data_IF_316631280793
#
_entry.id   IF_316631280793
#
_cell.length_a   1.000
_cell.length_b   1.000
_cell.length_c   1.000
_cell.angle_alpha   90.00
_cell.angle_beta   90.00
_cell.angle_gamma   90.00
#
_symmetry.space_group_name_H-M   'P 1'
#
loop_
_entity.id
_entity.type
_entity.pdbx_description
1 polymer ?
#
# COMPACT_ATOMS: atom_id res chain seq x y z
N UNK A 1 12.01 -60.21 -24.25
CA UNK A 1 12.96 -59.36 -23.65
C UNK A 1 13.32 -57.79 -24.13
N UNK A 2 12.87 -57.83 -25.34
CA UNK A 2 13.58 -56.89 -26.03
C UNK A 2 13.42 -55.31 -25.59
N UNK A 3 12.00 -54.72 -24.80
CA UNK A 3 12.08 -53.25 -24.22
C UNK A 3 13.08 -53.07 -22.85
N UNK A 4 13.77 -53.79 -22.48
CA UNK A 4 14.73 -54.25 -21.35
C UNK A 4 16.18 -52.48 -21.86
N UNK A 5 16.33 -52.25 -22.93
CA UNK A 5 17.43 -51.14 -23.19
C UNK A 5 16.44 -49.69 -23.08
N UNK A 6 15.26 -49.54 -23.73
CA UNK A 6 14.35 -48.74 -23.52
C UNK A 6 13.88 -47.96 -22.76
N UNK A 7 13.26 -49.00 -21.86
CA UNK A 7 13.43 -49.03 -20.40
C UNK A 7 14.31 -48.15 -19.31
N UNK A 8 15.96 -48.89 -19.07
CA UNK A 8 17.20 -48.29 -19.07
C UNK A 8 17.33 -46.50 -19.55
N UNK A 9 17.34 -46.57 -20.93
CA UNK A 9 17.23 -45.05 -21.00
C UNK A 9 16.58 -44.24 -20.64
N UNK A 10 14.89 -44.59 -20.27
CA UNK A 10 14.19 -43.37 -19.73
C UNK A 10 14.58 -43.28 -18.37
N UNK A 11 14.56 -44.51 -18.03
CA UNK A 11 14.93 -44.39 -16.61
C UNK A 11 16.41 -43.10 -15.89
N UNK A 12 17.16 -43.04 -16.71
CA UNK A 12 18.41 -42.16 -16.13
C UNK A 12 18.15 -41.03 -16.82
N UNK A 13 17.29 -40.82 -18.36
CA UNK A 13 16.84 -39.69 -18.20
C UNK A 13 16.10 -39.03 -17.59
N UNK A 14 14.73 -39.99 -17.02
CA UNK A 14 14.10 -39.21 -16.05
C UNK A 14 14.61 -39.03 -14.51
N UNK A 15 15.46 -40.02 -14.19
CA UNK A 15 16.68 -39.85 -13.21
C UNK A 15 17.62 -38.19 -13.51
N UNK A 16 18.25 -37.61 -14.41
CA UNK A 16 18.66 -36.75 -14.98
C UNK A 16 17.68 -35.23 -15.09
N UNK A 17 16.49 -35.88 -15.46
CA UNK A 17 15.31 -34.65 -14.91
C UNK A 17 14.95 -33.97 -13.70
N UNK A 18 14.80 -35.60 -13.05
CA UNK A 18 14.74 -35.42 -11.60
C UNK A 18 15.63 -34.82 -10.69
N UNK A 19 16.90 -35.14 -11.01
CA UNK A 19 18.24 -34.30 -10.64
C UNK A 19 18.40 -32.46 -10.81
N UNK A 20 17.89 -32.41 -12.17
CA UNK A 20 17.75 -31.17 -12.41
C UNK A 20 16.38 -30.25 -11.77
N UNK A 21 15.39 -30.72 -11.67
CA UNK A 21 14.62 -30.45 -10.75
C UNK A 21 14.53 -30.01 -9.38
N UNK A 22 15.26 -31.04 -8.63
CA UNK A 22 15.95 -31.34 -7.19
C UNK A 22 16.85 -30.19 -7.20
N UNK A 23 17.72 -29.55 -8.19
CA UNK A 23 19.13 -28.96 -8.06
C UNK A 23 18.58 -27.37 -7.38
N UNK A 24 17.08 -26.99 -8.35
CA UNK A 24 16.71 -25.66 -7.90
C UNK A 24 16.18 -25.45 -6.42
N UNK A 25 15.78 -26.53 -6.10
CA UNK A 25 15.20 -26.83 -4.35
C UNK A 25 16.99 -26.51 -3.83
N UNK A 26 17.61 -27.20 -4.12
CA UNK A 26 18.82 -27.13 -3.39
C UNK A 26 19.33 -26.01 -3.21
N UNK A 27 19.42 -25.48 -4.33
CA UNK A 27 20.18 -23.92 -4.31
C UNK A 27 18.87 -23.17 -3.78
N UNK A 28 17.97 -22.92 -3.64
CA UNK A 28 17.17 -21.61 -2.97
C UNK A 28 17.25 -22.33 -1.74
N UNK A 29 17.47 -23.05 -0.99
CA UNK A 29 17.31 -23.67 0.12
C UNK A 29 18.69 -22.77 0.94
N UNK A 30 20.02 -23.20 0.35
CA UNK A 30 21.75 -22.64 0.67
C UNK A 30 21.32 -21.14 0.93
N UNK A 31 20.83 -20.66 0.08
CA UNK A 31 20.78 -19.13 0.08
C UNK A 31 19.97 -18.51 0.81
N UNK A 32 18.62 -19.10 1.49
CA UNK A 32 17.69 -19.09 2.54
C UNK A 32 18.41 -19.30 4.00
N UNK A 33 19.33 -20.69 3.70
CA UNK A 33 20.20 -20.57 4.92
C UNK A 33 20.94 -19.87 5.62
N UNK A 34 21.87 -18.67 4.35
CA UNK A 34 22.74 -17.87 4.14
C UNK A 34 22.12 -16.32 4.77
N UNK A 35 21.00 -16.19 4.00
CA UNK A 35 19.88 -15.20 4.92
C UNK A 35 19.28 -15.27 6.49
N UNK A 36 19.55 -16.63 6.69
CA UNK A 36 18.85 -17.26 8.15
C UNK A 36 20.24 -16.68 8.93
N UNK A 37 21.48 -16.88 8.69
CA UNK A 37 22.60 -16.56 9.51
C UNK A 37 22.41 -15.51 9.86
N UNK A 38 22.76 -14.51 8.43
CA UNK A 38 22.99 -13.26 8.40
C UNK A 38 21.50 -12.59 9.58
N UNK A 39 20.37 -12.81 9.37
CA UNK A 39 19.13 -12.31 10.00
C UNK A 39 19.70 -12.69 11.79
N UNK A 40 20.22 -14.42 12.36
CA UNK A 40 20.52 -14.47 13.50
C UNK A 40 21.44 -14.11 13.94
N UNK A 41 22.51 -13.51 13.09
CA UNK A 41 23.89 -12.90 13.58
C UNK A 41 23.98 -11.04 14.06
N UNK A 42 22.39 -10.99 12.68
CA UNK A 42 22.24 -9.16 13.63
C UNK A 42 21.34 -8.94 14.52
N UNK A 43 20.50 -9.88 14.50
CA UNK A 43 18.91 -9.95 15.50
C UNK A 43 19.09 -10.98 16.93
N UNK A 44 19.00 -10.66 18.49
CA UNK A 44 18.54 -11.15 19.01
C UNK A 44 17.50 -13.00 19.01
N UNK A 45 17.70 -13.53 19.92
CA UNK A 45 16.58 -14.27 19.62
C UNK A 45 14.95 -14.45 20.26
N UNK A 46 14.99 -13.12 21.18
CA UNK A 46 13.79 -12.68 21.60
C UNK A 46 13.19 -11.38 20.31
N UNK A 47 13.52 -11.03 19.22
CA UNK A 47 13.18 -10.59 17.94
C UNK A 47 12.92 -11.35 16.99
N UNK A 48 12.11 -12.14 16.79
CA UNK A 48 11.60 -12.92 15.87
C UNK A 48 11.16 -12.51 14.26
N UNK A 49 10.51 -10.86 14.83
CA UNK A 49 9.84 -10.19 13.40
C UNK A 49 10.84 -9.51 13.19
N UNK A 50 12.13 -8.74 13.63
CA UNK A 50 13.23 -8.42 13.30
C UNK A 50 13.97 -9.12 12.50
N UNK A 51 14.57 -10.50 12.48
CA UNK A 51 15.26 -11.78 11.88
C UNK A 51 14.25 -11.69 11.15
N UNK A 52 13.48 -12.08 10.76
CA UNK A 52 12.32 -12.70 9.71
C UNK A 52 11.84 -11.29 8.20
N UNK A 53 12.58 -10.35 9.20
CA UNK A 53 12.47 -8.72 8.26
C UNK A 53 13.75 -8.49 7.37
N UNK A 54 14.75 -9.07 8.30
CA UNK A 54 16.56 -8.91 7.95
C UNK A 54 16.34 -9.84 6.69
N UNK A 55 15.93 -11.41 7.05
CA UNK A 55 15.64 -12.01 6.47
C UNK A 55 15.53 -12.07 5.02
N UNK A 56 14.17 -11.38 4.96
CA UNK A 56 13.16 -11.01 4.54
C UNK A 56 14.11 -10.07 2.95
N UNK A 57 14.80 -9.21 3.10
CA UNK A 57 15.59 -7.65 2.61
C UNK A 57 16.92 -8.24 2.09
N UNK A 58 17.46 -9.64 2.90
CA UNK A 58 18.57 -9.79 2.52
C UNK A 58 18.17 -10.52 1.12
N UNK A 59 17.36 -11.44 1.09
CA UNK A 59 17.00 -12.51 -0.11
C UNK A 59 16.16 -11.16 -1.03
N UNK A 60 15.23 -10.24 -1.07
CA UNK A 60 15.54 -9.42 -2.04
C UNK A 60 16.39 -8.89 -2.75
N UNK A 61 17.58 -8.32 -1.62
CA UNK A 61 18.80 -8.01 -2.23
C UNK A 61 19.28 -8.40 -3.53
N UNK A 62 19.90 -10.08 -3.33
CA UNK A 62 20.29 -11.14 -3.61
C UNK A 62 19.32 -11.38 -4.89
N UNK A 63 18.15 -11.71 -4.98
CA UNK A 63 16.93 -11.82 -5.80
C UNK A 63 17.69 -12.31 -7.15
N UNK A 64 18.08 -11.15 -8.05
CA UNK A 64 17.84 -11.39 -9.07
C UNK A 64 20.07 -10.82 -9.39
N UNK A 65 20.81 -11.46 -8.49
CA UNK A 65 22.03 -11.89 -8.84
C UNK A 65 22.66 -13.20 -8.76
N UNK A 66 23.09 -13.67 -10.01
CA UNK A 66 23.33 -14.73 -10.23
C UNK A 66 24.04 -15.84 -8.79
N UNK A 67 23.20 -16.87 -8.42
CA UNK A 67 23.95 -17.44 -7.29
C UNK A 67 24.86 -18.58 -7.92
N UNK A 68 24.69 -19.07 -8.95
CA UNK A 68 24.85 -20.20 -10.15
C UNK A 68 25.14 -19.83 -11.33
N UNK A 69 26.83 -20.02 -11.73
CA UNK A 69 27.56 -19.75 -12.63
C UNK A 69 28.49 -20.47 -13.65
N UNK A 70 27.48 -21.60 -14.70
CA UNK A 70 28.07 -22.53 -15.23
C UNK A 70 27.70 -22.06 -16.98
N UNK A 71 28.58 -21.61 -17.09
CA UNK A 71 28.71 -21.17 -18.74
C UNK A 71 28.00 -20.11 -19.53
N UNK A 72 26.77 -20.36 -20.01
CA UNK A 72 25.50 -20.02 -20.96
C UNK A 72 24.13 -20.04 -19.75
N UNK A 73 24.50 -21.08 -18.56
CA UNK A 73 23.64 -21.28 -17.72
C UNK A 73 23.67 -20.19 -16.28
N UNK A 74 23.00 -19.03 -16.29
CA UNK A 74 22.92 -18.30 -14.85
C UNK A 74 21.45 -18.23 -14.38
N UNK A 75 21.55 -18.85 -12.91
CA UNK A 75 20.49 -18.76 -12.25
C UNK A 75 20.57 -17.74 -10.93
N UNK A 76 19.61 -17.09 -10.71
CA UNK A 76 19.55 -16.40 -9.89
C UNK A 76 18.56 -16.81 -8.49
N UNK A 77 18.37 -16.46 -7.56
CA UNK A 77 17.84 -16.98 -6.70
C UNK A 77 16.10 -16.77 -6.88
N UNK A 78 15.39 -15.99 -7.86
CA UNK A 78 14.39 -15.74 -7.99
C UNK A 78 14.08 -16.59 -9.31
N UNK A 79 14.87 -17.35 -9.77
CA UNK A 79 14.35 -18.30 -10.64
C UNK A 79 14.61 -19.28 -10.15
N UNK A 80 15.67 -19.95 -9.18
CA UNK A 80 15.34 -21.08 -8.59
C UNK A 80 14.21 -20.76 -7.18
N UNK A 81 13.52 -20.12 -6.71
CA UNK A 81 13.33 -20.47 -6.17
C UNK A 81 11.26 -20.44 -6.67
N UNK A 82 10.87 -19.71 -8.10
CA UNK A 82 10.15 -20.31 -9.18
C UNK A 82 10.02 -21.54 -9.26
N UNK A 83 11.25 -22.25 -9.40
CA UNK A 83 11.00 -23.79 -9.81
C UNK A 83 11.10 -24.50 -8.32
N UNK A 84 11.26 -24.54 -7.47
CA UNK A 84 11.59 -25.43 -6.15
C UNK A 84 10.00 -26.45 -5.80
N UNK A 85 10.50 -27.13 -5.21
CA UNK A 85 9.44 -28.49 -5.04
C UNK A 85 8.39 -27.67 -4.14
N UNK A 86 7.48 -28.05 -4.51
CA UNK A 86 6.06 -27.78 -3.80
C UNK A 86 6.32 -28.45 -2.69
N UNK A 87 6.40 -27.57 -1.54
CA UNK A 87 6.43 -28.17 -0.11
C UNK A 87 5.22 -27.88 1.15
N UNK A 88 4.60 -27.52 0.26
CA UNK A 88 3.13 -26.85 0.88
C UNK A 88 3.33 -25.94 2.12
N UNK A 89 2.41 -25.72 2.73
CA UNK A 89 2.32 -24.59 4.08
C UNK A 89 2.58 -25.63 5.29
N UNK A 90 2.95 -27.21 5.13
CA UNK A 90 2.90 -27.82 6.37
C UNK A 90 4.68 -27.93 6.67
N UNK A 91 5.17 -28.17 5.48
CA UNK A 91 6.57 -28.62 5.40
C UNK A 91 6.96 -27.32 5.40
N UNK A 92 7.10 -25.95 4.84
CA UNK A 92 7.65 -24.77 4.07
C UNK A 92 7.65 -24.00 5.75
N UNK A 93 6.22 -24.28 6.52
CA UNK A 93 5.36 -22.97 7.19
C UNK A 93 5.02 -21.65 6.39
N UNK A 94 4.30 -21.05 7.22
CA UNK A 94 4.12 -19.88 6.58
C UNK A 94 2.94 -19.02 6.87
N UNK A 95 2.26 -18.59 6.20
CA UNK A 95 0.51 -17.50 6.71
C UNK A 95 -0.24 -18.32 6.45
N UNK A 96 -1.84 -18.86 6.89
CA UNK A 96 -2.97 -18.70 6.64
C UNK A 96 -3.52 -18.00 7.45
N UNK A 97 -4.40 -17.33 6.11
CA UNK A 97 -5.94 -16.44 6.63
C UNK A 97 -6.86 -16.05 5.83
N UNK A 98 -8.02 -15.95 6.41
CA UNK A 98 -9.31 -15.82 5.53
C UNK A 98 -9.65 -14.74 5.52
N UNK A 99 -9.34 -14.29 4.30
CA UNK A 99 -9.76 -12.59 4.14
C UNK A 99 -11.38 -12.96 3.89
N UNK A 100 -12.08 -11.38 4.06
CA UNK A 100 -13.44 -10.95 3.93
C UNK A 100 -14.02 -9.71 3.42
N UNK A 101 -14.41 -10.07 1.68
CA UNK A 101 -14.39 -8.73 0.80
C UNK A 101 -15.65 -8.22 1.73
N UNK A 102 -15.92 -6.71 1.83
CA UNK A 102 -16.59 -5.63 2.93
C UNK A 102 -17.96 -5.57 1.36
N UNK A 103 -18.91 -6.46 1.50
CA UNK A 103 -19.99 -6.28 0.89
C UNK A 103 -20.66 -5.07 0.85
N UNK A 104 -21.00 -4.61 2.38
CA UNK A 104 -21.28 -3.38 2.40
C UNK A 104 -20.44 -1.77 1.49
N UNK A 105 -18.79 -1.96 1.52
CA UNK A 105 -18.29 -1.16 1.02
C UNK A 105 -18.49 -1.30 -1.07
N UNK A 106 -18.93 -2.76 -1.32
CA UNK A 106 -19.31 -2.73 -2.52
C UNK A 106 -20.53 -2.06 -2.88
N UNK A 107 -21.87 -2.14 -2.00
CA UNK A 107 -22.52 -2.03 -2.23
C UNK A 107 -22.90 -0.29 -2.37
N UNK A 108 -21.66 0.18 -1.29
CA UNK A 108 -21.97 1.96 -1.13
C UNK A 108 -21.07 2.15 -2.84
N UNK A 109 -19.92 1.63 -3.43
CA UNK A 109 -19.50 1.65 -4.46
C UNK A 109 -20.47 1.92 -5.54
N UNK A 110 -21.46 0.52 -5.86
CA UNK A 110 -22.06 0.26 -6.68
C UNK A 110 -23.00 1.58 -6.30
N UNK A 111 -23.24 2.45 -5.38
CA UNK A 111 -23.96 3.68 -5.47
C UNK A 111 -23.78 4.60 -5.57
N UNK A 112 -22.95 4.78 -5.90
CA UNK A 112 -21.76 5.92 -5.69
C UNK A 112 -21.67 6.88 -4.58
N UNK A 113 -21.35 5.69 -3.58
CA UNK A 113 -21.36 6.42 -2.96
C UNK A 113 -22.55 7.69 -1.94
N UNK A 114 -23.61 6.89 -2.37
CA UNK A 114 -25.00 7.93 -1.74
C UNK A 114 -25.23 8.12 -0.10
N UNK A 115 -25.72 9.35 0.15
CA UNK A 115 -26.29 10.22 1.24
C UNK A 115 -27.48 9.97 1.47
N UNK A 116 -28.31 8.92 0.62
CA UNK A 116 -29.49 8.66 1.11
C UNK A 116 -30.04 8.27 2.21
N UNK A 117 -30.78 8.28 3.00
CA UNK A 117 -31.05 7.82 4.09
C UNK A 117 -31.15 6.38 4.63
N UNK A 118 -32.27 6.13 3.92
CA UNK A 118 -32.81 4.96 3.56
C UNK A 118 -31.80 3.65 3.59
N UNK A 119 -30.48 3.85 2.61
CA UNK A 119 -30.00 3.09 2.30
C UNK A 119 -29.14 3.39 3.03
N UNK A 120 -28.62 3.90 3.92
CA UNK A 120 -27.42 3.93 4.89
C UNK A 120 -27.47 3.42 5.76
N UNK A 121 -28.96 3.59 6.47
CA UNK A 121 -29.76 3.24 7.65
C UNK A 121 -29.91 1.63 7.26
N UNK A 122 -30.03 0.85 6.28
CA UNK A 122 -30.51 -0.46 5.53
C UNK A 122 -28.95 -1.13 6.07
N UNK A 123 -27.97 -0.07 5.32
CA UNK A 123 -26.73 -0.85 5.33
C UNK A 123 -26.14 -1.26 7.35
N UNK A 124 -26.24 -0.36 8.04
CA UNK A 124 -26.32 -0.42 9.57
C UNK A 124 -26.74 -1.22 9.97
N UNK A 125 -28.45 -1.30 9.47
CA UNK A 125 -29.50 -2.00 10.26
C UNK A 125 -29.12 -3.99 9.92
N UNK A 126 -28.73 -3.99 8.67
CA UNK A 126 -27.83 -5.37 8.02
C UNK A 126 -26.76 -5.55 8.95
N UNK A 127 -25.94 -4.85 9.32
CA UNK A 127 -24.92 -5.43 10.07
C UNK A 127 -25.37 -5.91 11.51
N UNK A 128 -26.43 -5.23 11.98
CA UNK A 128 -26.75 -5.67 13.05
C UNK A 128 -27.56 -6.76 13.18
N UNK A 129 -28.76 -6.92 12.06
CA UNK A 129 -28.77 -8.37 11.25
C UNK A 129 -27.92 -9.64 11.50
N UNK A 130 -27.08 -9.47 10.81
CA UNK A 130 -26.12 -10.36 10.64
C UNK A 130 -25.62 -11.27 12.11
N UNK A 131 -25.91 -10.24 13.13
CA UNK A 131 -25.26 -11.20 14.56
C UNK A 131 -25.89 -11.82 14.83
N UNK A 132 -27.68 -11.97 14.83
CA UNK A 132 -28.15 -12.98 14.88
C UNK A 132 -28.85 -14.04 13.72
N UNK A 133 -28.14 -13.61 12.62
CA UNK A 133 -28.73 -14.38 11.58
C UNK A 133 -27.09 -15.25 10.51
N UNK A 134 -27.55 -16.16 10.11
CA UNK A 134 -26.91 -17.10 9.32
C UNK A 134 -26.94 -16.80 7.91
N UNK A 135 -27.69 -15.64 7.53
CA UNK A 135 -27.77 -15.42 6.02
C UNK A 135 -26.50 -14.40 6.06
N UNK A 136 -26.22 -14.02 4.14
CA UNK A 136 -25.29 -13.25 4.12
C UNK A 136 -25.66 -12.06 3.95
N UNK A 137 -24.65 -11.08 4.06
CA UNK A 137 -24.57 -9.58 4.12
C UNK A 137 -25.56 -8.95 3.42
N UNK A 138 -25.92 -9.26 1.99
CA UNK A 138 -26.71 -8.76 1.24
C UNK A 138 -28.12 -9.38 0.80
N UNK A 139 -28.32 -10.62 1.91
CA UNK A 139 -29.75 -10.73 2.01
C UNK A 139 -29.98 -10.30 3.12
N UNK A 140 -29.47 -9.86 4.19
CA UNK A 140 -29.57 -9.19 5.48
C UNK A 140 -29.78 -7.48 4.67
N UNK A 141 -29.12 -7.35 4.11
CA UNK A 141 -29.53 -5.79 3.59
C UNK A 141 -30.91 -5.65 2.89
N UNK A 142 -31.10 -6.52 2.11
CA UNK A 142 -32.25 -6.36 1.29
C UNK A 142 -33.66 -6.58 1.78
N UNK A 143 -33.58 -7.42 3.07
CA UNK A 143 -34.62 -7.23 4.23
C UNK A 143 -34.77 -6.02 5.39
N UNK A 144 -33.56 -5.65 5.57
CA UNK A 144 -33.15 -4.42 6.24
C UNK A 144 -34.05 -2.97 5.63
N UNK A 145 -33.60 -2.83 4.37
CA UNK A 145 -34.11 -1.74 3.21
C UNK A 145 -35.64 -2.40 3.01
N UNK A 146 -35.92 -3.75 2.94
CA UNK A 146 -37.88 -3.75 2.95
C UNK A 146 -38.62 -3.01 4.11
N UNK A 147 -37.75 -3.74 5.02
CA UNK A 147 -38.65 -3.30 6.18
C UNK A 147 -38.68 -1.61 7.03
N UNK A 148 -37.78 -0.77 6.19
CA UNK A 148 -38.11 0.65 6.64
C UNK A 148 -38.98 0.77 6.11
N UNK A 149 -39.66 2.11 6.60
CA UNK A 149 -40.94 2.76 6.43
C UNK A 149 -40.63 3.59 5.45
N UNK A 150 -41.88 3.65 4.37
CA UNK A 150 -41.59 4.62 3.07
C UNK A 150 -41.46 4.08 1.87
N UNK A 151 -42.06 4.56 0.58
CA UNK A 151 -41.79 3.86 -0.68
C UNK A 151 -40.27 4.46 -0.93
N UNK A 152 -39.62 3.34 -0.64
CA UNK A 152 -37.84 3.22 -0.51
C UNK A 152 -37.94 2.67 -1.54
N UNK A 153 -37.25 3.31 -2.93
CA UNK A 153 -36.85 1.98 -4.31
C UNK A 153 -35.34 2.30 -4.22
N UNK A 154 -35.23 1.01 -4.64
CA UNK A 154 -33.58 0.84 -5.29
C UNK A 154 -33.07 1.34 -6.29
N UNK A 155 -33.61 1.12 -6.98
CA UNK A 155 -33.80 1.91 -8.84
C UNK A 155 -33.69 3.16 -8.66
N UNK A 156 -33.82 4.29 -7.58
CA UNK A 156 -33.98 5.41 -7.62
C UNK A 156 -32.58 6.26 -7.66
N UNK A 157 -32.75 7.18 -8.56
CA UNK A 157 -31.84 7.72 -9.19
C UNK A 157 -31.06 8.58 -8.08
N UNK A 158 -30.74 8.25 -6.91
CA UNK A 158 -30.04 8.76 -5.73
C UNK A 158 -29.17 7.36 -5.35
N UNK A 159 -30.14 5.88 -5.70
CA UNK A 159 -28.80 4.69 -5.44
C UNK A 159 -28.61 4.07 -6.41
N UNK A 160 -29.23 3.11 -6.95
CA UNK A 160 -28.50 2.32 -8.10
C UNK A 160 -28.85 2.57 -9.56
N UNK A 161 -30.21 3.55 -9.26
CA UNK A 161 -29.89 4.39 -11.05
C UNK A 161 -28.88 5.44 -11.60
N UNK A 162 -27.88 4.67 -11.56
CA UNK A 162 -27.00 6.25 -11.77
C UNK A 162 -25.97 5.62 -13.08
N UNK A 163 -24.79 6.28 -13.28
CA UNK A 163 -24.20 6.40 -14.61
C UNK A 163 -23.47 4.40 -14.61
N UNK A 164 -22.88 3.96 -13.40
CA UNK A 164 -22.30 2.65 -13.37
C UNK A 164 -23.04 1.61 -13.47
N UNK A 165 -24.39 1.56 -13.40
CA UNK A 165 -25.54 1.32 -13.62
C UNK A 165 -26.56 0.83 -14.52
N UNK A 166 -26.26 1.75 -15.12
CA UNK A 166 -27.72 2.43 -16.37
C UNK A 166 -27.92 1.54 -17.37
N UNK A 167 -26.72 0.56 -17.81
CA UNK A 167 -26.98 -0.54 -18.78
C UNK A 167 -28.21 -1.65 -18.30
N UNK A 168 -27.67 -1.52 -16.77
CA UNK A 168 -28.08 -3.03 -15.78
C UNK A 168 -29.44 -2.36 -15.21
N UNK A 169 -29.62 -1.37 -14.71
CA UNK A 169 -30.84 -0.80 -13.98
C UNK A 169 -31.56 0.28 -14.54
N UNK A 170 -32.59 0.34 -14.49
CA UNK A 170 -33.74 1.55 -15.02
C UNK A 170 -34.61 2.23 -14.03
N UNK A 171 -34.78 3.26 -13.94
CA UNK A 171 -36.12 3.57 -12.85
C UNK A 171 -37.50 3.38 -12.84
N UNK A 172 -37.46 2.38 -13.82
CA UNK A 172 -39.03 1.02 -13.38
C UNK A 172 -39.22 0.09 -12.72
N UNK A 173 -38.03 -0.13 -12.75
CA UNK A 173 -37.83 -1.79 -12.11
C UNK A 173 -38.02 -1.45 -10.36
N UNK A 174 -38.59 -2.87 -10.01
CA UNK A 174 -38.97 -3.25 -8.75
C UNK A 174 -37.67 -3.27 -7.84
N UNK A 175 -37.94 -3.01 -6.14
CA UNK A 175 -36.68 -3.80 -5.58
C UNK A 175 -36.21 -5.13 -6.11
N UNK A 176 -37.36 -6.32 -6.45
CA UNK A 176 -37.15 -7.75 -6.66
C UNK A 176 -36.53 -7.32 -8.09
N UNK A 177 -37.07 -6.52 -8.48
CA UNK A 177 -36.13 -6.75 -10.21
C UNK A 177 -34.57 -6.85 -10.26
N UNK A 178 -34.27 -5.42 -8.99
CA UNK A 178 -32.87 -5.02 -8.90
C UNK A 178 -32.19 -5.84 -7.64
N UNK A 179 -32.64 -6.97 -7.04
CA UNK A 179 -32.10 -7.94 -6.33
C UNK A 179 -30.67 -8.87 -7.15
N UNK A 180 -31.13 -9.24 -8.24
CA UNK A 180 -30.75 -10.45 -9.04
C UNK A 180 -29.69 -9.84 -9.87
N UNK A 181 -29.78 -8.46 -10.39
CA UNK A 181 -28.67 -7.30 -10.65
C UNK A 181 -27.83 -7.29 -9.73
N UNK A 182 -27.71 -6.43 -8.49
CA UNK A 182 -27.04 -6.36 -7.08
C UNK A 182 -26.13 -7.56 -7.10
N UNK A 183 -26.85 -9.25 -6.84
CA UNK A 183 -25.99 -9.67 -6.73
C UNK A 183 -25.07 -10.47 -7.93
N UNK A 184 -25.61 -10.69 -8.85
CA UNK A 184 -24.40 -10.32 -10.17
C UNK A 184 -22.90 -9.52 -10.14
N UNK A 185 -23.70 -7.90 -9.68
CA UNK A 185 -22.53 -7.26 -9.35
C UNK A 185 -21.48 -7.47 -8.32
N UNK A 186 -22.02 -7.77 -7.27
CA UNK A 186 -21.15 -8.03 -6.06
C UNK A 186 -20.25 -9.05 -6.41
N UNK A 187 -20.77 -10.35 -7.25
CA UNK A 187 -20.09 -11.67 -7.52
C UNK A 187 -19.21 -11.03 -8.32
N UNK A 188 -19.15 -10.51 -9.32
CA UNK A 188 -18.17 -9.15 -10.33
C UNK A 188 -17.15 -9.00 -9.29
N UNK A 189 -17.63 -8.53 -8.36
CA UNK A 189 -16.71 -7.42 -7.68
C UNK A 189 -16.16 -8.01 -7.14
N UNK A 190 -16.65 -9.09 -5.87
CA UNK A 190 -15.88 -10.07 -5.37
C UNK A 190 -14.85 -11.02 -6.24
N UNK A 191 -14.75 -11.46 -7.63
CA UNK A 191 -13.93 -12.19 -8.42
C UNK A 191 -12.87 -11.12 -8.72
N UNK A 192 -13.31 -9.74 -9.35
CA UNK A 192 -12.21 -8.71 -9.70
C UNK A 192 -11.46 -8.70 -8.40
N UNK A 193 -11.53 -8.59 -7.16
CA UNK A 193 -11.15 -8.49 -5.31
C UNK A 193 -10.17 -9.51 -5.30
N UNK A 194 -10.77 -10.89 -5.88
CA UNK A 194 -9.82 -12.15 -6.25
C UNK A 194 -8.63 -12.03 -6.99
N UNK A 195 -8.64 -11.48 -8.33
CA UNK A 195 -7.66 -11.37 -9.44
C UNK A 195 -6.69 -10.26 -8.53
N UNK A 196 -7.08 -9.05 -8.18
CA UNK A 196 -6.61 -8.10 -7.74
C UNK A 196 -5.48 -9.03 -6.63
N UNK A 197 -5.86 -9.25 -5.67
CA UNK A 197 -5.25 -10.39 -4.40
C UNK A 197 -3.94 -10.86 -5.25
N UNK A 198 -4.76 -12.01 -5.86
CA UNK A 198 -3.92 -12.91 -6.66
C UNK A 198 -2.62 -12.12 -7.33
N UNK A 199 -2.61 -11.17 -7.84
CA UNK A 199 -1.53 -10.04 -8.99
C UNK A 199 -0.68 -9.27 -7.47
N UNK A 200 -1.42 -9.53 -6.44
CA UNK A 200 -0.59 -8.69 -5.47
C UNK A 200 0.60 -9.85 -5.08
N UNK A 201 0.01 -11.08 -4.44
CA UNK A 201 0.61 -12.38 -3.91
C UNK A 201 1.48 -12.15 -4.79
N UNK A 202 1.52 -12.46 -5.99
CA UNK A 202 2.76 -13.22 -7.20
C UNK A 202 3.66 -11.88 -6.89
N UNK A 203 4.20 -10.84 -6.30
CA UNK A 203 4.98 -10.35 -5.92
C UNK A 203 5.79 -10.33 -4.88
N UNK A 204 5.40 -11.16 -4.13
CA UNK A 204 6.39 -11.10 -2.42
C UNK A 204 7.42 -12.27 -2.93
N UNK A 205 7.79 -12.96 -3.83
CA UNK A 205 8.55 -13.69 -4.14
C UNK A 205 8.16 -15.54 -3.49
N UNK A 206 6.94 -15.70 -2.40
CA UNK A 206 6.45 -16.29 -2.00
C UNK A 206 6.09 -17.86 -3.15
N UNK A 207 6.70 -18.93 -3.08
CA UNK A 207 6.31 -20.14 -4.38
C UNK A 207 4.84 -20.62 -4.17
N UNK A 208 4.13 -20.35 -4.98
CA UNK A 208 2.75 -21.14 -5.77
C UNK A 208 1.79 -20.76 -3.98
N UNK A 209 1.50 -19.85 -4.08
CA UNK A 209 0.70 -19.06 -2.91
C UNK A 209 -0.89 -19.96 -3.39
N UNK A 210 -1.73 -20.60 -2.37
CA UNK A 210 -2.94 -20.80 -2.84
C UNK A 210 -3.80 -20.14 -2.68
N UNK A 211 -4.67 -19.47 -3.29
CA UNK A 211 -5.81 -18.70 -3.31
C UNK A 211 -7.37 -19.11 -3.81
N UNK A 212 -8.51 -19.58 -2.48
CA UNK A 212 -9.42 -19.94 -2.84
C UNK A 212 -10.87 -19.28 -2.06
N UNK A 213 -12.02 -19.19 -3.12
CA UNK A 213 -12.84 -18.38 -2.82
C UNK A 213 -13.66 -19.69 -1.40
N UNK A 214 -14.24 -19.39 -0.55
CA UNK A 214 -14.91 -20.47 0.59
C UNK A 214 -16.22 -20.42 -0.15
N UNK A 215 -16.70 -20.97 -0.79
CA UNK A 215 -18.31 -21.35 -1.19
C UNK A 215 -18.84 -20.20 -1.85
N UNK A 216 -19.87 -19.78 -1.96
CA UNK A 216 -20.59 -18.14 -2.12
C UNK A 216 -20.32 -17.24 -1.62
N UNK A 217 -19.96 -17.74 -0.54
CA UNK A 217 -19.28 -16.46 0.68
C UNK A 217 -18.67 -15.33 0.07
N UNK A 218 -18.55 -13.93 0.90
CA UNK A 218 -17.65 -13.13 0.17
C UNK A 218 -15.52 -13.01 1.12
N UNK A 219 -15.63 -14.63 1.39
CA UNK A 219 -14.59 -15.02 2.01
C UNK A 219 -13.89 -15.31 0.97
N UNK A 220 -12.51 -15.90 1.49
CA UNK A 220 -11.11 -15.92 0.76
C UNK A 220 -10.22 -16.29 1.25
N UNK A 221 -9.81 -17.55 1.27
CA UNK A 221 -8.82 -18.53 1.79
C UNK A 221 -7.32 -18.30 1.01
N UNK A 222 -6.68 -18.10 1.96
CA UNK A 222 -4.95 -17.87 1.28
C UNK A 222 -3.68 -18.23 1.95
N UNK A 223 -3.24 -18.70 1.51
CA UNK A 223 -2.10 -19.42 1.96
C UNK A 223 -0.63 -19.03 1.28
N UNK A 224 0.49 -18.68 2.24
CA UNK A 224 1.29 -18.10 1.56
C UNK A 224 2.13 -19.00 2.12
N UNK A 225 2.76 -20.66 1.40
CA UNK A 225 4.29 -21.51 1.67
C UNK A 225 5.00 -20.24 2.15
N UNK A 226 5.92 -20.11 2.93
CA UNK A 226 7.03 -19.77 3.08
C UNK A 226 7.47 -18.14 3.21
N UNK A 227 6.28 -17.87 3.58
CA UNK A 227 6.04 -16.21 3.83
C UNK A 227 6.49 -16.05 5.45
N UNK A 228 7.47 -14.97 5.55
CA UNK A 228 8.14 -15.19 6.98
C UNK A 228 7.69 -13.69 7.81
N UNK A 229 7.76 -12.53 6.63
CA UNK A 229 7.27 -11.26 7.59
C UNK A 229 5.61 -11.36 7.29
N UNK A 230 5.19 -11.28 8.12
CA UNK A 230 3.55 -11.57 8.78
C UNK A 230 3.08 -10.30 8.69
N UNK A 231 3.58 -9.38 9.07
CA UNK A 231 2.98 -7.85 9.40
C UNK A 231 3.36 -7.36 7.84
N UNK A 232 4.36 -7.27 6.91
CA UNK A 232 4.48 -7.04 5.49
C UNK A 232 3.54 -7.48 4.89
N UNK A 233 3.04 -8.74 5.01
CA UNK A 233 2.37 -9.34 4.25
C UNK A 233 0.91 -8.84 4.31
N UNK A 234 0.47 -8.73 5.90
CA UNK A 234 -0.62 -8.20 6.42
C UNK A 234 -0.86 -6.33 6.13
N UNK A 235 0.24 -5.93 5.77
CA UNK A 235 -0.02 -4.72 5.25
C UNK A 235 -0.26 -4.39 4.14
N UNK A 236 -0.13 -5.70 3.38
CA UNK A 236 -0.20 -5.70 1.60
C UNK A 236 -1.89 -5.89 1.49
N UNK A 237 -2.06 -7.12 2.04
CA UNK A 237 -3.08 -7.80 1.51
C UNK A 237 -3.94 -6.93 2.23
N UNK A 238 -4.35 -6.06 3.20
CA UNK A 238 -4.94 -5.11 3.63
C UNK A 238 -5.33 -3.64 3.19
N UNK A 239 -3.65 -2.95 2.43
CA UNK A 239 -3.52 -2.11 1.66
C UNK A 239 -4.44 -1.96 0.22
N UNK A 240 -5.48 -0.39 0.36
CA UNK A 240 -6.08 -0.29 -0.69
C UNK A 240 -5.13 0.32 -1.79
N UNK A 241 -5.54 -0.59 -2.63
CA UNK A 241 -4.78 -0.46 -4.24
C UNK A 241 -5.84 0.79 -4.41
N UNK A 242 -5.71 2.10 -4.37
CA UNK A 242 -6.92 2.73 -4.89
C UNK A 242 -5.81 3.36 -5.95
N UNK A 243 -6.03 3.18 -6.98
CA UNK A 243 -5.43 4.44 -8.22
C UNK A 243 -5.81 5.55 -8.52
N UNK A 244 -5.71 7.02 -7.67
CA UNK A 244 -6.19 8.27 -8.55
C UNK A 244 -5.93 9.06 -8.86
N UNK A 245 -6.29 9.75 -10.24
CA UNK A 245 -5.57 10.43 -10.61
C UNK A 245 -6.29 11.90 -10.28
N UNK A 246 -4.80 12.56 -9.92
CA UNK A 246 -5.15 13.78 -9.63
C UNK A 246 -4.49 15.21 -10.68
N UNK A 247 -5.23 16.43 -10.73
CA UNK A 247 -4.65 17.13 -11.42
C UNK A 247 -3.63 18.02 -10.66
N UNK A 248 -2.80 17.95 -11.05
CA UNK A 248 -1.29 18.70 -10.19
C UNK A 248 -1.02 20.28 -10.84
N UNK A 249 -0.87 21.43 -9.89
CA UNK A 249 -0.58 21.97 -10.41
C UNK A 249 1.06 22.35 -10.81
N UNK A 250 1.25 23.05 -11.75
CA UNK A 250 2.81 23.77 -12.11
C UNK A 250 3.45 24.81 -11.47
N UNK A 251 4.80 24.85 -11.35
CA UNK A 251 5.38 26.07 -10.82
C UNK A 251 5.23 27.35 -11.47
N UNK A 252 4.45 27.29 -12.93
CA UNK A 252 4.53 27.98 -13.86
C UNK A 252 3.46 28.81 -13.12
N UNK A 253 1.82 27.97 -12.58
CA UNK A 253 0.51 28.54 -12.81
C UNK A 253 1.07 29.00 -10.82
N UNK A 254 1.49 28.49 -10.15
CA UNK A 254 1.73 29.19 -8.61
C UNK A 254 2.91 29.99 -8.48
N UNK A 255 4.07 30.31 -9.22
CA UNK A 255 5.12 31.17 -8.81
C UNK A 255 4.79 32.55 -8.60
N UNK A 256 3.55 33.05 -9.03
CA UNK A 256 3.10 34.18 -8.66
C UNK A 256 2.22 34.52 -7.51
N UNK A 257 1.47 33.00 -6.93
CA UNK A 257 1.10 33.50 -5.70
C UNK A 257 1.99 32.85 -4.42
N UNK A 258 3.29 32.01 -4.70
CA UNK A 258 4.27 31.75 -4.24
C UNK A 258 4.89 33.28 -3.67
N UNK A 259 5.25 34.05 -4.69
CA UNK A 259 5.89 35.67 -4.19
C UNK A 259 4.85 36.22 -3.30
N UNK A 260 3.69 36.66 -3.45
CA UNK A 260 2.84 37.76 -3.00
C UNK A 260 2.54 36.77 -1.50
N UNK A 261 2.01 35.05 -1.20
CA UNK A 261 2.56 34.88 -0.02
C UNK A 261 3.83 34.52 0.65
N UNK A 262 4.82 34.89 0.26
CA UNK A 262 6.03 35.10 1.00
C UNK A 262 6.20 36.68 1.38
N UNK A 263 5.63 37.89 0.71
CA UNK A 263 5.51 38.91 0.81
C UNK A 263 5.25 39.20 1.72
N UNK A 264 3.48 38.35 1.65
CA UNK A 264 2.21 38.57 2.93
C UNK A 264 2.65 38.12 4.11
N UNK A 265 3.46 36.80 4.51
CA UNK A 265 4.27 36.38 5.28
C UNK A 265 5.23 36.79 6.04
N UNK A 266 6.27 37.84 5.21
CA UNK A 266 7.19 38.91 5.75
C UNK A 266 6.55 39.78 6.60
N UNK A 267 5.25 40.94 6.01
CA UNK A 267 4.98 41.54 6.52
C UNK A 267 4.35 40.95 7.82
N UNK A 268 3.51 39.89 8.02
CA UNK A 268 2.82 39.42 9.19
C UNK A 268 4.43 39.16 10.26
N UNK A 269 5.07 38.77 9.93
CA UNK A 269 6.37 38.73 11.08
C UNK A 269 7.07 40.00 11.24
N UNK A 270 7.63 40.59 10.14
CA UNK A 270 7.78 42.52 10.81
C UNK A 270 7.07 42.52 12.05
N UNK A 271 5.46 42.79 11.92
CA UNK A 271 4.36 43.30 12.68
C UNK A 271 4.98 42.41 13.83
N UNK A 272 4.59 41.02 14.08
CA UNK A 272 5.07 40.56 15.09
C UNK A 272 5.81 40.67 15.89
N UNK A 273 7.43 41.10 15.13
CA UNK A 273 8.56 41.45 16.03
C UNK A 273 8.34 43.22 16.36
N UNK A 274 7.36 43.98 15.97
CA UNK A 274 6.93 44.93 16.48
C UNK A 274 6.36 44.84 18.03
N UNK A 275 5.50 44.06 18.02
CA UNK A 275 4.68 44.02 19.29
C UNK A 275 5.73 43.40 20.67
N UNK A 276 7.36 42.98 20.44
CA UNK A 276 7.62 42.24 21.14
C UNK A 276 8.53 43.48 21.90
N UNK A 277 8.84 44.88 21.23
CA UNK A 277 10.08 45.44 21.59
C UNK A 277 9.32 46.81 22.68
N UNK A 278 7.93 47.14 22.91
CA UNK A 278 7.33 47.70 23.80
C UNK A 278 6.71 47.09 24.92
N UNK A 279 8.41 46.97 25.90
CA UNK A 279 8.61 46.79 27.15
C UNK A 279 9.88 46.75 27.73
N UNK A 280 10.36 48.18 27.89
CA UNK A 280 10.93 48.94 29.21
C UNK A 280 12.00 48.45 29.37
N UNK A 281 13.27 49.87 29.29
CA UNK A 281 14.81 49.49 29.13
C UNK A 281 15.56 49.12 30.53
N UNK A 282 16.86 48.45 30.71
CA UNK A 282 17.48 48.70 31.56
C UNK A 282 18.46 48.24 31.55
N UNK A 283 19.83 48.82 32.00
CA UNK A 283 21.53 48.59 32.37
C UNK A 283 22.11 47.71 31.31
N UNK A 284 23.39 48.60 30.76
CA UNK A 284 24.22 48.27 30.11
C UNK A 284 25.48 47.81 31.51
N UNK A 285 26.24 46.86 31.63
CA UNK A 285 27.94 46.35 31.58
C UNK A 285 28.25 46.28 30.81
N UNK A 286 29.13 46.92 30.75
CA UNK A 286 30.69 47.18 29.87
C UNK A 286 31.47 46.14 30.68
N UNK A 287 31.83 44.97 29.98
CA UNK A 287 33.45 44.87 29.76
C UNK A 287 33.35 43.78 29.50
N UNK A 288 34.56 43.36 28.50
CA UNK A 288 35.86 42.58 27.62
C UNK A 288 35.23 42.00 26.71
N UNK A 289 35.42 42.23 25.31
CA UNK A 289 36.44 42.29 24.39
C UNK A 289 36.94 43.31 23.27
N UNK A 290 37.47 43.51 23.85
CA UNK A 290 38.23 44.19 22.49
C UNK A 290 39.15 42.93 22.07
N UNK A 291 38.85 42.09 21.47
CA UNK A 291 39.43 40.60 20.65
C UNK A 291 38.72 41.11 19.60
N UNK A 292 37.69 41.22 19.55
CA UNK A 292 36.56 40.82 18.27
C UNK A 292 36.73 42.30 17.40
N UNK A 293 36.85 43.15 17.71
CA UNK A 293 37.77 44.54 16.82
C UNK A 293 38.73 44.26 15.90
N UNK A 294 39.62 43.18 16.20
CA UNK A 294 40.86 42.57 15.50
C UNK A 294 40.43 41.59 14.69
N UNK A 295 39.77 41.16 14.71
CA UNK A 295 39.71 40.21 13.69
C UNK A 295 38.50 40.26 12.65
N UNK A 296 38.51 41.24 11.62
CA UNK A 296 37.94 41.71 10.50
C UNK A 296 37.12 40.37 10.18
N UNK A 297 35.86 40.18 10.17
CA UNK A 297 35.16 39.55 9.74
C UNK A 297 33.54 40.24 10.29
N UNK A 298 33.59 41.12 9.32
CA UNK A 298 32.01 41.38 8.37
C UNK A 298 31.43 39.85 8.61
N UNK A 299 29.67 40.18 9.70
CA UNK A 299 28.32 40.35 8.82
C UNK A 299 28.27 38.99 8.10
N UNK A 300 28.65 37.78 8.15
CA UNK A 300 28.32 36.89 7.56
C UNK A 300 26.73 36.05 7.35
N UNK A 301 26.48 36.16 8.96
CA UNK A 301 25.55 35.67 9.95
C UNK A 301 24.42 36.40 9.86
N UNK A 302 24.64 37.99 10.18
CA UNK A 302 23.69 38.72 9.93
C UNK A 302 23.18 39.35 8.87
N UNK A 303 23.45 39.29 7.96
CA UNK A 303 22.72 39.23 6.70
C UNK A 303 22.16 38.16 6.51
N UNK A 304 22.56 36.55 6.70
CA UNK A 304 21.61 35.27 6.56
C UNK A 304 20.42 35.57 7.05
N UNK A 305 20.64 36.01 8.59
CA UNK A 305 19.66 36.09 9.78
C UNK A 305 18.57 37.51 8.57
N UNK A 306 19.02 38.30 8.33
CA UNK A 306 18.15 39.54 7.66
C UNK A 306 17.27 39.09 6.42
N UNK A 307 18.18 38.26 5.24
CA UNK A 307 17.53 37.54 4.17
C UNK A 307 16.23 36.61 4.74
N UNK A 308 16.05 35.72 5.27
CA UNK A 308 15.38 34.89 5.83
C UNK A 308 14.15 35.61 6.24
N UNK A 309 14.44 36.89 7.78
CA UNK A 309 13.27 37.78 7.15
C UNK A 309 12.42 38.47 6.54
N UNK A 310 13.30 38.93 5.07
CA UNK A 310 12.46 39.27 4.23
C UNK A 310 11.68 38.63 3.05
N UNK A 311 11.93 37.13 2.83
CA UNK A 311 11.67 35.86 2.46
C UNK A 311 11.69 34.81 3.18
N UNK A 312 10.73 34.86 4.48
CA UNK A 312 10.73 33.78 5.51
C UNK A 312 10.32 32.52 4.68
N UNK A 313 9.64 32.24 3.65
CA UNK A 313 9.08 31.26 3.08
C UNK A 313 10.05 30.20 1.73
N UNK A 314 10.39 31.65 0.85
CA UNK A 314 11.70 31.43 -0.03
C UNK A 314 13.05 31.16 0.22
N UNK A 315 13.16 31.83 1.18
CA UNK A 315 14.48 30.85 1.79
C UNK A 315 14.69 29.45 2.61
N UNK A 316 13.61 29.18 2.69
CA UNK A 316 13.93 27.66 3.32
C UNK A 316 14.01 26.69 1.81
N UNK A 317 13.49 27.24 0.78
CA UNK A 317 13.31 26.26 -0.41
C UNK A 317 14.97 26.47 -1.10
N UNK A 318 15.32 25.46 -0.87
CA UNK A 318 16.32 24.53 -1.92
C UNK A 318 16.34 25.05 -3.37
N UNK A 319 15.70 24.30 -3.69
CA UNK A 319 15.62 24.25 -5.15
C UNK A 319 14.20 24.69 -5.37
N UNK A 320 13.88 25.61 -6.59
CA UNK A 320 12.46 25.71 -6.87
C UNK A 320 12.08 24.62 -8.10
N UNK A 321 10.94 24.86 -7.94
CA UNK A 321 9.90 23.88 -9.17
C UNK A 321 10.50 23.90 -10.67
N UNK A 322 10.81 22.76 -11.26
CA UNK A 322 11.51 23.50 -12.80
C UNK A 322 10.17 23.67 -13.79
N UNK A 323 10.25 24.41 -14.48
CA UNK A 323 8.94 24.75 -15.49
C UNK A 323 8.51 22.94 -16.07
N UNK A 324 7.56 23.13 -16.35
CA UNK A 324 6.89 21.87 -17.13
C UNK A 324 7.11 20.38 -16.11
N UNK A 325 7.23 20.70 -14.83
CA UNK A 325 7.42 19.38 -14.16
C UNK A 325 6.51 19.81 -13.04
N UNK A 326 5.83 18.60 -11.75
CA UNK A 326 4.94 18.81 -11.29
C UNK A 326 5.82 19.10 -9.40
N UNK A 327 6.53 19.23 -9.82
CA UNK A 327 7.42 20.02 -8.78
C UNK A 327 7.09 21.27 -7.91
N UNK A 328 6.80 21.86 -7.20
CA UNK A 328 6.90 23.61 -7.02
C UNK A 328 8.25 23.60 -6.39
N UNK A 329 8.87 22.65 -5.54
CA UNK A 329 10.19 23.27 -5.01
C UNK A 329 10.63 22.34 -3.95
N UNK A 330 11.69 22.17 -3.44
CA UNK A 330 12.22 20.95 -2.66
C UNK A 330 12.47 21.96 -1.11
N UNK A 331 12.44 21.27 -0.05
CA UNK A 331 12.64 21.81 1.32
C UNK A 331 13.09 20.90 2.26
N UNK A 332 14.06 21.31 3.01
CA UNK A 332 14.26 20.35 4.34
C UNK A 332 13.37 19.67 4.89
N UNK A 333 13.57 18.65 5.18
CA UNK A 333 12.16 17.45 6.53
C UNK A 333 12.30 18.41 7.77
N UNK A 334 13.44 18.97 8.05
CA UNK A 334 13.41 19.94 9.29
C UNK A 334 12.55 20.97 9.28
N UNK A 335 12.21 21.40 8.15
CA UNK A 335 11.22 22.74 7.63
C UNK A 335 9.74 22.84 7.28
N UNK A 336 9.61 21.77 7.44
CA UNK A 336 7.88 20.98 7.56
C UNK A 336 7.43 20.80 8.53
N UNK A 337 5.92 21.36 8.63
CA UNK A 337 5.20 21.41 9.81
C UNK A 337 5.34 19.46 10.18
N UNK A 338 5.55 19.07 11.54
CA UNK A 338 5.31 17.84 11.74
C UNK A 338 3.86 17.25 11.93
#
# INVERSE_FOLDING_TARGET
>A
MQNKGLIKVFAILFGLVSLYQLSFTYISNNVEEDAKTFATAKYTANEPDKRNSAQASYLDSIGNIPVVSLGPIQINYNTAKGKELNKGLDLKGGINVILQVSVKDILKGLANNTKDAAFNQALNDAFVLQKESQDTYLESFFQAFEALPGENLLASPDIFFNKNLEDDINASMSNKDVYPVIERKIDESITAAFEVLRKRIDKFGVTQPNIQRIGKSARILVELPGAKDVERVKKLLQSTAQLEFWGVYKIDELQGFIIAADAKLAELVKVNDTEVEESTPEAAEEEDSIVDDLIGGEDVNDSIADASKERPLLSKMLYPGQTGRPELGTFMLKDTAA
#
